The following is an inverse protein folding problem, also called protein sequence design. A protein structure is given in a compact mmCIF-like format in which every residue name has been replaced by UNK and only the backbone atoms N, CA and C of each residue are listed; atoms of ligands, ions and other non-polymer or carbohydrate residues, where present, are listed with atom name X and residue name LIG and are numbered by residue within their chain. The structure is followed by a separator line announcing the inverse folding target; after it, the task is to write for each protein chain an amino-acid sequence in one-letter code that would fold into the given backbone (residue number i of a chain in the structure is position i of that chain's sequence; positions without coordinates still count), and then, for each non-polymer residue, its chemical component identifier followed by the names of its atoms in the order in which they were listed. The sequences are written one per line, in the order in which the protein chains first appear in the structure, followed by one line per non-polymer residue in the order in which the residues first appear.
data_IF_384606461291
#
_entry.id   IF_384606461291
#
_cell.length_a   1.000
_cell.length_b   1.000
_cell.length_c   1.000
_cell.angle_alpha   90.00
_cell.angle_beta   90.00
_cell.angle_gamma   90.00
#
_symmetry.space_group_name_H-M   'P 1'
#
loop_
_entity.id
_entity.type
_entity.pdbx_description
1 polymer ?
#
# COMPACT_ATOMS: atom_id res chain seq x y z
N UNK A 1 4.06 -0.05 13.46
CA UNK A 1 3.18 0.43 11.67
C UNK A 1 4.89 -0.42 10.82
N UNK A 2 4.49 -1.43 9.85
CA UNK A 2 5.97 -1.59 9.19
C UNK A 2 5.32 -0.97 7.51
N UNK A 3 6.51 -0.92 6.84
CA UNK A 3 6.61 -0.74 5.80
C UNK A 3 7.26 -2.00 5.06
N UNK A 4 6.95 -2.51 3.83
CA UNK A 4 7.89 -3.27 3.23
C UNK A 4 7.79 -3.17 1.36
N UNK A 5 9.28 -3.29 1.06
CA UNK A 5 9.11 -2.89 -0.56
C UNK A 5 9.58 -4.50 -0.99
N UNK A 6 8.44 -4.79 -1.58
CA UNK A 6 8.84 -6.45 -2.23
C UNK A 6 9.51 -5.76 -3.94
N UNK A 7 10.84 -6.63 -4.32
CA UNK A 7 11.17 -6.28 -5.25
C UNK A 7 11.68 -7.79 -6.08
N UNK A 8 11.36 -7.51 -7.48
CA UNK A 8 11.03 -8.89 -7.78
C UNK A 8 11.21 -8.46 -9.38
N UNK A 9 11.65 -9.35 -10.76
CA UNK A 9 11.43 -8.92 -12.26
C UNK A 9 10.05 -9.31 -12.28
N UNK A 10 9.40 -9.10 -13.73
CA UNK A 10 8.28 -9.64 -14.20
C UNK A 10 8.22 -11.10 -13.71
N UNK A 11 6.89 -11.61 -13.10
CA UNK A 11 7.07 -13.03 -13.17
C UNK A 11 7.81 -13.84 -12.03
N UNK A 12 8.34 -12.93 -11.12
CA UNK A 12 8.77 -13.34 -9.56
C UNK A 12 7.88 -13.63 -8.61
N UNK A 13 6.77 -13.30 -8.87
CA UNK A 13 5.93 -13.57 -7.55
C UNK A 13 5.47 -12.64 -6.94
N UNK A 14 5.99 -10.94 -7.20
CA UNK A 14 5.79 -10.16 -6.59
C UNK A 14 4.54 -9.69 -6.30
N UNK A 15 3.56 -10.20 -7.05
CA UNK A 15 2.17 -9.89 -7.39
C UNK A 15 1.58 -10.86 -6.29
N UNK A 16 1.34 -11.75 -6.32
CA UNK A 16 1.34 -13.01 -5.41
C UNK A 16 1.93 -12.74 -3.79
N UNK A 17 2.77 -12.10 -3.93
CA UNK A 17 3.20 -11.77 -2.38
C UNK A 17 2.17 -10.69 -1.79
N UNK A 18 1.88 -9.79 -2.59
CA UNK A 18 1.32 -8.75 -2.33
C UNK A 18 -0.38 -9.10 -1.91
N UNK A 19 -0.65 -9.99 -2.68
CA UNK A 19 -2.30 -10.76 -2.63
C UNK A 19 -2.33 -10.96 -1.94
N UNK A 20 -1.20 -12.29 -0.97
CA UNK A 20 -1.12 -13.12 0.24
C UNK A 20 -1.17 -11.93 1.31
N UNK A 21 -0.67 -11.06 1.42
CA UNK A 21 -0.48 -9.98 2.28
C UNK A 21 -2.17 -9.74 2.35
N UNK A 22 -2.70 -9.07 1.90
CA UNK A 22 -3.72 -8.52 1.48
C UNK A 22 -4.97 -9.34 2.42
N UNK A 23 -4.65 -10.51 1.55
CA UNK A 23 -6.11 -11.65 2.15
C UNK A 23 -5.81 -12.09 3.52
N UNK A 24 -4.42 -12.39 3.98
CA UNK A 24 -3.92 -12.05 6.13
C UNK A 24 -4.56 -10.65 6.21
N UNK A 25 -4.97 -9.73 6.16
CA UNK A 25 -5.29 -8.47 6.38
C UNK A 25 -6.82 -8.52 6.53
N UNK A 26 -7.48 -8.34 4.92
CA UNK A 26 -8.99 -8.97 5.28
C UNK A 26 -9.33 -9.55 6.07
N UNK A 27 -8.83 -11.02 5.81
CA UNK A 27 -9.39 -12.51 7.24
C UNK A 27 -8.70 -12.02 8.45
N UNK A 28 -8.20 -10.90 8.92
CA UNK A 28 -8.41 -10.40 10.62
C UNK A 28 -9.16 -9.52 10.81
N UNK A 29 -9.95 -8.71 9.79
CA UNK A 29 -11.14 -7.73 9.87
C UNK A 29 -9.86 -6.11 9.97
N UNK A 30 -9.01 -6.60 9.05
CA UNK A 30 -8.00 -4.87 8.97
C UNK A 30 -8.74 -4.75 7.71
N UNK A 31 -8.52 -3.11 7.60
CA UNK A 31 -8.89 -3.07 5.87
C UNK A 31 -7.73 -2.50 5.16
N UNK A 32 -8.28 -3.01 3.61
CA UNK A 32 -7.01 -2.62 2.49
C UNK A 32 -7.52 -1.61 1.26
N UNK A 33 -6.26 -0.98 1.57
CA UNK A 33 -5.93 -0.20 0.02
C UNK A 33 -5.41 0.01 -0.89
N UNK A 34 -5.83 -0.41 -2.01
CA UNK A 34 -4.60 -0.90 -3.12
C UNK A 34 -5.03 -0.41 -4.81
N UNK A 35 -3.88 -0.41 -5.25
CA UNK A 35 -4.38 -0.32 -7.16
C UNK A 35 -4.26 -1.40 -7.65
N UNK A 36 -4.18 -2.12 -7.40
CA UNK A 36 -4.64 -3.54 -7.81
C UNK A 36 -6.15 -4.23 -7.58
N UNK A 37 -6.75 -5.31 -8.79
CA UNK A 37 -8.21 -5.25 -8.87
C UNK A 37 -8.27 -6.42 -7.40
N UNK A 38 -8.78 -6.40 -6.82
CA UNK A 38 -9.14 -7.60 -5.90
C UNK A 38 -10.31 -8.32 -6.45
N UNK A 39 -10.64 -9.95 -6.27
CA UNK A 39 -11.33 -10.53 -6.14
C UNK A 39 -11.85 -10.84 -4.68
N UNK A 40 -12.47 -10.44 -3.95
CA UNK A 40 -12.91 -10.51 -2.80
C UNK A 40 -14.07 -11.87 -2.52
N UNK A 41 -14.72 -12.46 -3.49
CA UNK A 41 -15.07 -14.04 -3.24
C UNK A 41 -14.30 -14.84 -3.13
N UNK A 42 -12.91 -14.33 -3.86
CA UNK A 42 -12.25 -16.39 -4.06
C UNK A 42 -10.96 -15.48 -2.21
N UNK A 43 -10.97 -14.28 -2.18
CA UNK A 43 -9.94 -13.84 -1.10
C UNK A 43 -10.48 -14.05 0.36
N UNK A 44 -11.98 -13.63 0.55
CA UNK A 44 -12.39 -13.94 2.03
C UNK A 44 -12.92 -15.15 2.03
N UNK A 45 -12.52 -15.86 3.21
CA UNK A 45 -12.81 -17.16 3.69
C UNK A 45 -14.13 -16.28 4.96
N UNK A 46 -14.00 -15.75 5.14
CA UNK A 46 -15.60 -15.10 6.05
C UNK A 46 -16.07 -13.96 5.52
N UNK A 47 -17.39 -13.92 5.79
CA UNK A 47 -18.01 -12.74 4.98
C UNK A 47 -18.51 -11.68 5.65
N UNK A 48 -17.49 -11.77 6.87
CA UNK A 48 -17.81 -10.57 8.01
C UNK A 48 -16.44 -9.12 7.95
N UNK A 49 -15.73 -9.96 6.76
CA UNK A 49 -14.82 -9.07 6.68
C UNK A 49 -14.90 -7.80 6.11
N UNK A 50 -13.35 -7.23 6.27
CA UNK A 50 -13.28 -5.48 6.35
C UNK A 50 -13.58 -4.99 5.20
N UNK A 51 -13.14 -3.42 4.91
CA UNK A 51 -13.44 -2.58 4.03
C UNK A 51 -11.93 -2.93 3.28
N UNK A 52 -12.88 -3.25 1.79
CA UNK A 52 -11.62 -3.04 0.85
C UNK A 52 -11.86 -1.76 0.08
N UNK A 53 -10.62 -1.11 -0.18
CA UNK A 53 -10.78 0.43 -0.66
C UNK A 53 -9.85 0.14 -1.90
N UNK A 54 -10.73 0.57 -3.40
CA UNK A 54 -9.32 0.42 -5.05
C UNK A 54 -9.15 1.79 -5.02
N UNK A 55 -7.98 1.82 -5.41
CA UNK A 55 -7.37 3.11 -5.64
C UNK A 55 -7.08 2.96 -7.39
N UNK A 56 -7.16 4.32 -7.90
CA UNK A 56 -6.70 4.21 -9.15
C UNK A 56 -5.15 3.78 -9.84
N UNK A 57 -5.31 3.31 -10.88
CA UNK A 57 -4.25 2.76 -11.06
C UNK A 57 -2.75 3.33 -11.01
N UNK A 58 -2.68 4.54 -11.57
CA UNK A 58 -2.04 6.06 -11.11
C UNK A 58 -2.41 6.65 -10.11
N UNK A 59 -2.23 6.43 -9.14
CA UNK A 59 -3.15 7.26 -7.80
C UNK A 59 -2.53 8.69 -7.20
N UNK A 60 -3.10 9.14 -7.59
CA UNK A 60 -2.68 10.59 -7.10
C UNK A 60 -3.01 11.01 -5.79
N UNK A 61 -2.51 11.93 -4.75
CA UNK A 61 -2.53 12.46 -3.73
C UNK A 61 -3.80 12.86 -3.29
N UNK A 62 -4.72 13.24 -3.96
CA UNK A 62 -6.05 13.52 -3.93
C UNK A 62 -6.73 12.30 -3.79
N UNK A 63 -6.50 11.02 -4.47
CA UNK A 63 -7.08 9.81 -4.38
C UNK A 63 -6.71 8.94 -2.52
N UNK A 64 -5.44 9.46 -2.03
CA UNK A 64 -5.07 9.14 -0.85
C UNK A 64 -5.94 10.02 0.22
N UNK A 65 -5.84 11.32 -0.01
CA UNK A 65 -7.06 12.03 0.88
C UNK A 65 -8.30 12.10 1.37
N UNK A 66 -8.47 11.01 0.59
CA UNK A 66 -9.93 10.59 0.79
C UNK A 66 -10.48 9.47 1.28
N UNK A 67 -9.09 8.58 1.64
CA UNK A 67 -8.93 7.47 2.18
C UNK A 67 -8.89 7.95 3.96
N UNK A 68 -10.30 7.44 4.46
CA UNK A 68 -10.29 7.59 6.16
C UNK A 68 -8.71 6.87 6.60
N UNK A 69 -8.92 6.99 7.97
CA UNK A 69 -7.97 6.27 8.71
C UNK A 69 -8.39 4.82 9.12
N UNK A 70 -7.28 4.03 9.07
CA UNK A 70 -7.73 2.31 8.64
C UNK A 70 -8.19 2.43 10.06
N UNK A 71 -8.39 2.73 11.20
CA UNK A 71 -9.08 2.42 12.20
C UNK A 71 -9.76 4.18 12.92
N UNK A 72 -11.41 4.00 13.21
CA UNK A 72 -11.46 5.46 14.08
C UNK A 72 -10.53 5.69 15.05
N UNK A 73 -10.22 7.33 14.95
CA UNK A 73 -9.27 7.92 16.07
C UNK A 73 -9.48 7.44 17.77
N UNK A 74 -10.95 7.61 17.72
CA UNK A 74 -11.64 7.30 19.03
C UNK A 74 -11.03 5.93 19.63
N UNK A 75 -11.03 5.08 18.77
CA UNK A 75 -10.76 3.49 19.25
C UNK A 75 -9.51 3.74 18.82
N UNK A 76 -8.35 3.52 19.72
CA UNK A 76 -6.98 3.34 19.74
C UNK A 76 -6.65 1.54 19.55
N UNK A 77 -6.45 0.98 18.76
CA UNK A 77 -5.72 0.26 18.50
C UNK A 77 -4.47 -0.12 18.76
N UNK A 78 -3.69 -0.39 19.53
CA UNK A 78 -2.48 -0.40 19.60
C UNK A 78 -1.39 -1.36 18.71
N UNK A 79 -2.07 -2.11 18.28
CA UNK A 79 -1.60 -3.19 17.59
C UNK A 79 -2.10 -3.47 16.08
N UNK A 80 -2.88 -2.77 15.44
CA UNK A 80 -3.60 -2.94 14.32
C UNK A 80 -3.84 -1.86 13.50
N UNK A 81 -3.17 -2.34 12.51
CA UNK A 81 -2.76 -1.23 11.20
C UNK A 81 -3.60 -1.87 10.14
N UNK A 82 -4.30 -1.01 9.34
CA UNK A 82 -4.93 -1.63 7.92
C UNK A 82 -3.59 -1.62 6.93
N UNK A 83 -3.60 -1.91 5.28
CA UNK A 83 -2.48 -2.19 4.83
C UNK A 83 -2.96 -1.35 3.62
N UNK A 84 -2.27 -0.57 3.07
CA UNK A 84 -2.22 -0.16 1.57
C UNK A 84 -0.66 -0.59 1.13
N UNK A 85 -1.19 -1.16 -0.07
CA UNK A 85 -0.53 -1.80 -0.91
C UNK A 85 -0.59 -1.36 -2.61
N UNK A 86 0.73 -1.00 -2.66
CA UNK A 86 0.76 0.12 -4.34
C UNK A 86 2.09 -1.11 -4.93
N UNK A 87 1.11 -1.12 -6.43
CA UNK A 87 1.83 -2.34 -7.19
C UNK A 87 2.62 -1.41 -8.21
N UNK A 88 3.58 -1.71 -8.45
CA UNK A 88 4.60 -1.24 -9.81
C UNK A 88 4.61 -0.08 -9.26
N UNK A 89 5.20 0.75 -8.24
CA UNK A 89 5.46 2.05 -7.48
C UNK A 89 5.91 2.78 -8.48
N UNK A 90 7.25 2.29 -8.89
CA UNK A 90 8.36 3.04 -9.25
C UNK A 90 7.63 3.55 -11.29
N UNK A 91 6.81 2.80 -11.74
CA UNK A 91 6.60 2.53 -12.98
C UNK A 91 5.42 3.92 -13.35
N UNK A 92 4.58 4.26 -12.18
CA UNK A 92 3.81 5.41 -12.45
C UNK A 92 4.22 6.42 -11.63
N UNK A 93 4.98 6.55 -10.42
CA UNK A 93 5.64 7.64 -10.17
C UNK A 93 6.53 8.36 -10.27
N UNK A 94 7.56 7.49 -11.40
CA UNK A 94 8.52 7.87 -12.17
C UNK A 94 8.64 7.99 -13.69
N UNK A 95 6.68 8.26 -14.41
CA UNK A 95 6.44 8.71 -15.23
C UNK A 95 6.94 9.43 -15.69
N UNK A 96 7.06 10.53 -16.93
CA UNK A 96 7.47 11.54 -17.55
C UNK A 96 5.71 12.53 -17.66
N UNK A 97 4.66 11.68 -17.23
CA UNK A 97 3.15 12.67 -17.13
C UNK A 97 2.99 13.04 -15.48
N UNK A 98 3.53 11.94 -15.04
CA UNK A 98 3.66 12.61 -13.68
C UNK A 98 4.43 13.71 -12.50
N UNK A 99 3.59 14.41 -12.21
CA UNK A 99 4.37 15.85 -12.08
C UNK A 99 5.17 15.55 -10.44
N UNK A 100 6.14 16.71 -10.47
CA UNK A 100 7.25 16.48 -9.39
C UNK A 100 6.53 17.01 -8.20
N UNK A 101 5.06 18.14 -8.41
CA UNK A 101 4.96 18.49 -7.38
C UNK A 101 3.67 17.11 -6.50
N UNK A 102 2.90 16.07 -7.46
CA UNK A 102 2.32 15.29 -7.52
C UNK A 102 2.98 14.15 -6.80
N UNK A 103 4.40 13.29 -7.12
CA UNK A 103 5.54 12.81 -6.11
C UNK A 103 5.88 13.25 -5.14
N UNK A 104 6.18 14.85 -5.04
CA UNK A 104 6.54 15.23 -3.53
C UNK A 104 5.31 14.78 -2.50
N UNK A 105 4.00 15.71 -2.84
CA UNK A 105 2.88 14.97 -2.26
C UNK A 105 2.37 14.03 -1.62
N UNK A 106 2.50 12.93 -2.56
CA UNK A 106 2.40 11.20 -2.29
C UNK A 106 3.16 10.94 -1.31
N UNK A 107 4.48 10.81 -1.70
CA UNK A 107 6.00 10.73 -0.77
C UNK A 107 5.40 11.38 0.65
N UNK A 108 4.88 13.31 0.82
CA UNK A 108 4.65 13.21 2.02
C UNK A 108 3.34 12.91 2.85
N UNK A 109 2.62 12.08 1.94
CA UNK A 109 1.40 11.75 2.14
C UNK A 109 1.95 10.09 3.14
N UNK A 110 2.36 9.30 2.22
CA UNK A 110 2.75 8.16 3.07
C UNK A 110 3.86 7.57 4.09
N UNK A 111 4.36 8.98 3.96
CA UNK A 111 5.52 9.38 5.57
C UNK A 111 4.67 9.52 6.88
N UNK A 112 3.04 10.23 6.20
CA UNK A 112 2.42 10.57 7.17
C UNK A 112 1.52 9.12 7.47
N UNK A 113 1.39 8.48 6.88
CA UNK A 113 0.15 7.62 6.78
C UNK A 113 -0.01 6.75 8.06
N UNK A 114 1.25 6.54 9.09
CA UNK A 114 1.72 5.99 10.23
C UNK A 114 0.34 6.94 11.14
N UNK A 115 0.05 8.25 11.37
CA UNK A 115 -0.97 8.93 11.91
C UNK A 115 -2.57 7.75 11.75
N UNK A 116 -2.57 7.60 10.44
CA UNK A 116 -4.17 7.35 9.92
C UNK A 116 -3.79 5.59 9.98
N UNK A 117 -2.54 4.81 10.92
CA UNK A 117 -3.04 3.73 11.56
C UNK A 117 -2.94 2.65 9.95
N UNK A 118 -1.80 2.75 9.07
CA UNK A 118 -2.02 2.11 7.47
C UNK A 118 -0.36 1.63 7.76
N UNK A 119 0.09 0.30 7.34
CA UNK A 119 1.00 -0.26 7.01
C UNK A 119 1.32 -0.19 5.35
N UNK A 120 2.26 0.26 5.18
CA UNK A 120 2.49 -0.26 3.14
C UNK A 120 3.49 -1.55 3.12
N UNK A 121 3.05 -1.41 1.73
CA UNK A 121 3.55 -2.32 0.68
C UNK A 121 3.53 -2.25 -0.36
N UNK A 122 5.00 -1.99 -1.34
CA UNK A 122 5.06 -1.31 -2.20
C UNK A 122 5.82 -2.50 -3.25
N UNK A 123 5.35 -2.75 -4.48
CA UNK A 123 6.10 -3.86 -5.06
C UNK A 123 6.70 -2.93 -5.91
N UNK A 124 7.86 -3.30 -6.62
CA UNK A 124 8.81 -2.76 -7.68
C UNK A 124 9.70 -3.60 -8.27
N UNK A 125 10.30 -4.05 -9.39
CA UNK A 125 11.47 -4.45 -10.32
C UNK A 125 12.42 -4.33 -9.93
N UNK A 126 12.61 -3.42 -9.35
CA UNK A 126 13.98 -3.11 -8.38
C UNK A 126 14.17 -1.77 -7.65
N UNK A 127 14.60 -2.07 -6.43
CA UNK A 127 14.31 -1.41 -5.05
C UNK A 127 15.31 0.29 -5.69
N UNK A 128 16.22 0.09 -6.28
CA UNK A 128 16.57 1.47 -6.52
C UNK A 128 16.14 2.09 -7.27
N UNK A 129 14.90 2.25 -7.97
CA UNK A 129 13.70 2.79 -8.98
C UNK A 129 12.99 3.39 -8.13
N UNK A 130 12.87 3.19 -6.45
CA UNK A 130 12.19 4.15 -5.79
C UNK A 130 13.10 4.93 -5.36
N UNK A 131 12.22 6.13 -5.35
CA UNK A 131 12.80 7.45 -4.84
C UNK A 131 13.35 7.29 -3.43
N UNK A 132 15.35 7.91 -3.00
CA UNK A 132 15.40 7.43 -1.89
C UNK A 132 14.69 7.95 -0.49
N UNK A 133 14.09 8.99 -0.55
CA UNK A 133 13.63 9.05 0.63
C UNK A 133 12.20 8.24 1.18
N UNK A 134 12.13 7.63 0.16
CA UNK A 134 10.89 6.16 0.62
C UNK A 134 11.62 5.10 0.94
N UNK A 135 12.44 5.21 0.57
CA UNK A 135 13.28 3.50 0.60
C UNK A 135 13.77 3.72 2.69
N UNK A 136 14.53 5.03 2.44
CA UNK A 136 15.10 5.21 3.85
C UNK A 136 13.79 5.46 4.95
N UNK A 137 13.48 6.19 4.49
CA UNK A 137 11.99 6.28 5.57
C UNK A 137 11.11 5.55 5.72
N UNK A 138 10.23 4.49 4.89
CA UNK A 138 8.88 4.05 4.86
C UNK A 138 9.75 2.39 4.74
N UNK A 139 10.95 1.90 4.11
CA UNK A 139 11.31 0.19 3.79
C UNK A 139 11.83 0.15 5.84
N UNK A 140 11.10 -0.87 6.18
CA UNK A 140 11.55 -1.54 7.27
C UNK A 140 11.62 -2.87 6.79
N UNK A 141 11.76 -3.87 5.72
CA UNK A 141 11.93 -4.86 5.18
C UNK A 141 12.08 -4.94 3.81
N UNK A 142 13.16 -5.39 2.91
CA UNK A 142 13.55 -5.25 2.12
C UNK A 142 12.91 -7.49 1.60
N UNK A 143 12.03 -6.96 0.69
CA UNK A 143 11.51 -8.95 0.47
C UNK A 143 12.12 -9.17 -1.16
N UNK A 144 13.08 -9.89 -1.30
CA UNK A 144 13.27 -10.50 -2.61
C UNK A 144 12.90 -11.78 -3.44
#
# INVERSE_FOLDING_TARGET
MAGWIVQGVRGEGKGLAAVWMMKKYLNQGFPVATNMDLYLDKLLDNKNASLAYRLPDFTRVQDFNILPPAFDPAYKPEDKNGLIVLDELALWMNSRTFKDKQRLAIIGWLILSRKNHWDLLLTVQNYEMIDAQIRTTLCDFLVQ
#
